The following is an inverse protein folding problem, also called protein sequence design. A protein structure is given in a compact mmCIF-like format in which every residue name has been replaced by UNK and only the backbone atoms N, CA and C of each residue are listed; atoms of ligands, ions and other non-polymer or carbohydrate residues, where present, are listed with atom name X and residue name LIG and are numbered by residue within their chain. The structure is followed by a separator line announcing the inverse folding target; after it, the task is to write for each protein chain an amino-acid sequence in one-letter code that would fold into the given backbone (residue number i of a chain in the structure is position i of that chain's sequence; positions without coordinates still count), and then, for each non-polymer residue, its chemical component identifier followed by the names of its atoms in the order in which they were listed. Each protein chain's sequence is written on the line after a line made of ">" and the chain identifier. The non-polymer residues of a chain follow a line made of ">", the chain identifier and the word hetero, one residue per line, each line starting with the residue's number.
data_IF_807037805913
#
_entry.id   IF_807037805913
#
_cell.length_a   1.000
_cell.length_b   1.000
_cell.length_c   1.000
_cell.angle_alpha   90.00
_cell.angle_beta   90.00
_cell.angle_gamma   90.00
#
_symmetry.space_group_name_H-M   'P 1'
#
loop_
_entity.id
_entity.type
_entity.pdbx_description
1 polymer ?
#
# COMPACT_ATOMS: atom_id res chain seq x y z
N UNK A 1 10.74 -9.88 -1.74
CA UNK A 1 9.84 -9.51 -0.85
C UNK A 1 10.28 -8.76 0.55
N UNK A 2 9.73 -7.82 0.83
CA UNK A 2 10.39 -7.25 2.17
C UNK A 2 10.05 -7.91 3.28
N UNK A 3 11.18 -8.26 4.28
CA UNK A 3 10.95 -9.04 5.40
C UNK A 3 10.10 -9.00 6.21
N UNK A 4 9.67 -7.39 6.34
CA UNK A 4 8.65 -7.05 7.27
C UNK A 4 7.52 -7.26 6.67
N UNK A 5 6.73 -7.08 5.60
CA UNK A 5 5.98 -7.32 4.69
C UNK A 5 5.50 -9.08 5.27
N UNK A 6 6.69 -9.60 5.13
CA UNK A 6 6.27 -11.44 5.40
C UNK A 6 5.83 -11.46 6.38
N UNK A 7 6.55 -10.78 7.42
CA UNK A 7 6.42 -10.95 9.21
C UNK A 7 4.90 -10.27 9.50
N UNK A 8 4.44 -9.69 8.83
CA UNK A 8 3.26 -8.87 9.10
C UNK A 8 2.13 -9.57 8.64
N UNK A 9 2.02 -10.45 7.53
CA UNK A 9 1.19 -11.88 7.00
C UNK A 9 1.35 -12.95 7.64
N UNK A 10 2.23 -13.10 8.11
CA UNK A 10 2.52 -14.58 9.20
C UNK A 10 1.98 -14.35 10.52
N UNK A 11 2.39 -12.99 10.99
CA UNK A 11 2.58 -13.28 12.54
C UNK A 11 0.44 -12.78 12.52
N UNK A 12 0.74 -11.30 11.75
CA UNK A 12 -0.65 -10.78 12.16
C UNK A 12 -2.17 -11.20 11.14
N UNK A 13 -1.52 -11.34 9.88
CA UNK A 13 -2.07 -11.51 8.73
C UNK A 13 -2.51 -10.79 7.92
N UNK A 14 -4.31 -10.33 6.92
CA UNK A 14 -4.39 -9.21 5.93
C UNK A 14 -6.23 -9.23 6.47
N UNK A 15 -6.54 -7.92 5.92
CA UNK A 15 -8.24 -7.91 6.28
C UNK A 15 -7.82 -6.32 6.51
N UNK A 16 -9.10 -5.91 6.65
CA UNK A 16 -9.45 -4.70 7.13
C UNK A 16 -9.14 -4.03 8.71
N UNK A 17 -8.74 -2.97 8.51
CA UNK A 17 -8.61 -1.94 9.38
C UNK A 17 -9.88 -1.03 9.62
N UNK A 18 -10.21 -0.59 10.58
CA UNK A 18 -11.50 0.12 11.24
C UNK A 18 -11.27 1.37 10.52
N UNK A 19 -11.92 2.65 9.98
CA UNK A 19 -11.91 4.10 9.55
C UNK A 19 -13.48 4.57 10.29
N UNK A 20 -12.43 5.94 10.66
CA UNK A 20 -13.57 6.86 11.05
C UNK A 20 -14.10 7.43 9.86
N UNK A 21 -13.60 7.17 8.20
CA UNK A 21 -14.10 8.15 6.94
C UNK A 21 -14.52 7.02 6.16
N UNK A 22 -14.91 5.54 6.80
CA UNK A 22 -15.25 4.74 5.81
C UNK A 22 -14.47 4.23 4.78
N UNK A 23 -13.17 4.26 5.44
CA UNK A 23 -12.14 4.41 4.08
C UNK A 23 -12.18 2.42 3.92
N UNK A 24 -11.28 2.05 2.99
CA UNK A 24 -11.29 0.56 2.54
C UNK A 24 -10.44 0.03 4.19
N UNK A 25 -9.23 0.68 3.68
CA UNK A 25 -7.88 0.47 4.75
C UNK A 25 -8.04 -1.03 4.62
N UNK A 26 -7.29 -1.63 3.91
CA UNK A 26 -7.33 -3.34 3.58
C UNK A 26 -6.10 -3.20 3.44
N UNK A 27 -5.21 -4.45 4.37
CA UNK A 27 -3.98 -5.19 4.43
C UNK A 27 -3.75 -6.00 3.06
N UNK A 28 -3.77 -5.87 2.30
CA UNK A 28 -3.46 -7.12 1.18
C UNK A 28 -3.28 -7.84 1.28
N UNK A 29 -3.82 -9.59 1.02
CA UNK A 29 -3.64 -10.90 1.22
C UNK A 29 -2.54 -10.88 -0.21
N UNK A 30 -1.80 -12.06 -0.10
CA UNK A 30 -0.62 -12.19 -0.92
C UNK A 30 -0.87 -12.28 -2.37
N UNK A 31 -1.89 -13.01 -2.68
CA UNK A 31 -2.61 -13.14 -3.77
C UNK A 31 -3.24 -11.78 -4.60
N UNK A 32 -3.86 -10.98 -3.70
CA UNK A 32 -4.48 -9.76 -3.99
C UNK A 32 -2.57 -9.05 -4.73
N UNK A 33 -2.03 -8.68 -3.77
CA UNK A 33 -0.68 -7.94 -4.24
C UNK A 33 -0.07 -8.68 -5.32
N UNK A 34 0.39 -9.87 -5.83
CA UNK A 34 0.12 -10.58 -7.10
C UNK A 34 -0.82 -9.91 -8.12
N UNK A 35 -2.25 -10.26 -7.78
CA UNK A 35 -3.04 -9.92 -8.34
C UNK A 35 -3.09 -8.33 -8.96
N UNK A 36 -2.92 -7.64 -8.66
CA UNK A 36 -2.95 -6.09 -8.29
C UNK A 36 -1.13 -5.93 -9.48
N UNK A 37 -0.54 -6.58 -9.25
CA UNK A 37 0.71 -6.19 -9.99
C UNK A 37 1.03 -6.90 -11.34
N UNK A 38 0.12 -7.60 -11.20
CA UNK A 38 -0.28 -8.12 -13.08
C UNK A 38 -1.57 -7.63 -13.76
N UNK A 39 -2.22 -6.53 -12.77
CA UNK A 39 -3.70 -6.36 -13.60
C UNK A 39 -4.79 -6.94 -13.83
N UNK A 40 -4.62 -7.99 -12.78
CA UNK A 40 -5.74 -9.16 -13.04
C UNK A 40 -6.49 -9.78 -11.96
N UNK A 41 -7.68 -9.95 -12.05
CA UNK A 41 -8.75 -10.69 -11.11
C UNK A 41 -9.77 -9.23 -10.53
N UNK A 42 -9.36 -8.69 -9.09
CA UNK A 42 -10.01 -7.56 -9.05
C UNK A 42 -9.50 -6.41 -9.60
N UNK A 43 -8.40 -6.56 -10.24
CA UNK A 43 -7.76 -5.28 -10.98
C UNK A 43 -7.69 -4.84 -12.17
N UNK A 44 -8.27 -6.28 -13.23
CA UNK A 44 -7.91 -5.98 -14.29
C UNK A 44 -9.31 -4.76 -14.78
N UNK A 45 -9.75 -4.37 -14.25
CA UNK A 45 -10.40 -2.73 -14.73
C UNK A 45 -10.60 -1.70 -14.00
N UNK A 46 -9.37 -1.54 -12.88
CA UNK A 46 -9.17 -0.34 -11.97
C UNK A 46 -8.30 0.74 -13.40
N UNK A 47 -9.09 1.46 -13.12
CA UNK A 47 -8.59 2.94 -13.89
C UNK A 47 -7.66 3.50 -14.33
N UNK A 48 -7.06 3.39 -12.96
CA UNK A 48 -5.80 4.06 -12.75
C UNK A 48 -4.51 2.98 -12.72
N UNK A 49 -4.74 1.79 -13.10
CA UNK A 49 -3.64 0.37 -12.99
C UNK A 49 -2.78 0.77 -14.30
N UNK A 50 -2.92 1.61 -15.07
CA UNK A 50 -2.00 1.79 -15.89
C UNK A 50 -1.09 2.93 -14.85
N UNK A 51 -1.25 3.93 -14.14
CA UNK A 51 -0.26 4.93 -13.63
C UNK A 51 0.47 4.23 -12.17
N UNK A 52 -0.37 3.30 -11.68
CA UNK A 52 0.47 2.87 -10.78
C UNK A 52 1.25 1.00 -11.07
N UNK A 53 1.62 0.83 -12.90
CA UNK A 53 2.43 0.03 -13.39
C UNK A 53 3.62 0.73 -12.81
N UNK A 54 3.63 2.38 -13.51
CA UNK A 54 4.62 3.15 -13.38
C UNK A 54 4.85 2.99 -11.82
N UNK A 55 5.30 3.14 -10.81
CA UNK A 55 5.62 2.92 -9.45
C UNK A 55 6.06 1.38 -9.21
N UNK A 56 5.72 0.76 -9.89
CA UNK A 56 5.82 -0.99 -9.18
C UNK A 56 7.39 -1.36 -9.83
N UNK A 57 8.20 -0.71 -10.10
CA UNK A 57 9.18 -1.62 -10.42
C UNK A 57 10.16 -1.96 -9.22
N UNK A 58 10.63 -0.64 -8.39
CA UNK A 58 11.33 -1.18 -6.90
C UNK A 58 10.65 -1.43 -5.63
N UNK A 59 8.42 -1.42 -5.96
CA UNK A 59 8.15 -1.42 -4.45
C UNK A 59 6.73 -2.72 -4.91
N UNK A 60 5.94 -2.67 -4.15
CA UNK A 60 4.78 -4.09 -4.08
C UNK A 60 3.62 -2.89 -3.60
N UNK A 61 2.33 -2.70 -4.11
CA UNK A 61 1.60 -2.34 -3.38
C UNK A 61 0.92 -3.31 -2.43
N UNK A 62 0.88 -2.82 -1.41
CA UNK A 62 0.31 -3.98 -0.39
C UNK A 62 -0.84 -3.50 0.79
N UNK A 63 -1.17 -2.47 0.69
CA UNK A 63 -2.52 -1.80 1.39
C UNK A 63 -3.25 -0.59 0.32
N UNK A 64 -4.54 -0.93 -0.01
CA UNK A 64 -5.82 -0.90 -0.89
C UNK A 64 -6.34 0.50 0.35
N UNK A 65 -6.15 1.53 0.26
CA UNK A 65 -6.52 2.73 1.32
C UNK A 65 -8.58 3.19 0.72
N UNK A 66 -8.16 2.95 -0.15
CA UNK A 66 -9.62 3.05 -1.06
C UNK A 66 -9.82 2.89 -1.59
N UNK A 67 -10.89 3.45 -2.94
CA UNK A 67 -11.49 2.86 -4.39
C UNK A 67 -10.21 3.41 -5.32
N UNK A 68 -9.10 4.50 -4.96
CA UNK A 68 -8.61 5.30 -6.28
C UNK A 68 -7.03 4.95 -5.53
N UNK A 69 -6.72 5.41 -3.90
CA UNK A 69 -5.28 5.12 -3.33
C UNK A 69 -4.73 3.81 -2.84
N UNK A 70 -3.85 3.48 -3.68
CA UNK A 70 -3.25 2.27 -2.98
C UNK A 70 -1.48 2.91 -2.89
N UNK A 71 -1.42 2.12 -1.71
CA UNK A 71 -0.03 2.30 -0.96
C UNK A 71 1.03 1.41 -1.21
N UNK A 72 2.76 1.64 -1.43
CA UNK A 72 3.25 0.53 -1.43
C UNK A 72 4.13 0.62 -0.81
N UNK A 73 4.97 -0.61 -0.58
CA UNK A 73 6.34 -1.01 -0.22
C UNK A 73 7.61 -0.70 -0.81
N UNK A 74 8.76 -0.17 -0.35
CA UNK A 74 9.76 -0.37 -1.45
C UNK A 74 10.41 -1.97 -1.19
N UNK A 75 10.56 -2.50 -2.16
CA UNK A 75 11.74 -4.00 -2.16
C UNK A 75 13.19 -3.81 -2.95
N UNK A 76 13.38 -2.96 -2.95
CA UNK A 76 15.11 -2.42 -3.62
C UNK A 76 15.62 -2.43 -1.99
N UNK A 77 16.93 -2.37 -2.67
CA UNK A 77 18.09 -2.24 -1.24
C UNK A 77 17.98 -0.99 -1.05
N UNK A 78 17.86 -0.20 -1.54
CA UNK A 78 17.66 1.21 -0.87
C UNK A 78 16.30 1.90 -0.29
N UNK A 79 15.44 1.33 -0.59
CA UNK A 79 14.05 1.64 -0.55
C UNK A 79 13.32 0.38 0.80
N UNK A 80 14.27 -0.75 0.79
CA UNK A 80 13.69 -1.53 1.53
C UNK A 80 12.56 -1.39 2.83
N UNK A 81 11.52 -1.50 2.71
CA UNK A 81 10.54 -1.44 3.96
C UNK A 81 10.27 -0.13 4.09
N UNK A 82 10.45 0.76 3.46
CA UNK A 82 9.62 2.51 3.56
C UNK A 82 8.36 2.17 2.16
N UNK A 83 7.50 2.75 3.07
CA UNK A 83 6.33 3.45 2.59
C UNK A 83 5.74 4.50 1.50
N UNK A 84 5.07 4.51 0.41
CA UNK A 84 5.16 5.04 -0.48
C UNK A 84 4.00 5.17 -0.96
N UNK A 85 3.22 6.42 -1.41
CA UNK A 85 1.70 6.60 -2.43
C UNK A 85 2.49 7.09 -3.41
N UNK A 86 2.47 6.64 -4.34
CA UNK A 86 2.77 6.66 -5.66
C UNK A 86 4.95 6.58 -5.57
N UNK A 87 5.72 7.97 -5.58
CA UNK A 87 6.80 8.53 -5.52
C UNK A 87 6.95 9.08 -4.04
N UNK A 88 5.87 9.29 -3.71
CA UNK A 88 6.17 9.94 -2.25
C UNK A 88 6.27 9.21 -1.13
N UNK A 89 7.46 9.60 -0.30
CA UNK A 89 7.59 8.49 0.49
C UNK A 89 6.87 9.47 1.78
N UNK A 90 5.85 8.47 2.33
CA UNK A 90 4.92 8.48 3.57
C UNK A 90 5.05 7.98 4.32
N UNK A 91 5.73 7.27 4.68
CA UNK A 91 6.34 6.63 5.89
C UNK A 91 7.91 6.08 5.95
N UNK A 92 8.37 5.97 7.03
CA UNK A 92 9.56 5.38 7.31
C UNK A 92 9.77 3.48 7.46
N UNK A 93 8.79 3.20 7.60
CA UNK A 93 7.90 1.94 7.27
C UNK A 93 6.75 1.28 8.04
N UNK A 94 6.92 0.37 8.33
CA UNK A 94 5.43 -0.33 8.53
C UNK A 94 4.58 0.02 10.06
N UNK A 95 5.53 0.14 10.84
CA UNK A 95 5.19 0.59 11.95
C UNK A 95 4.92 1.96 12.20
N UNK A 96 5.55 3.07 11.46
CA UNK A 96 5.36 4.31 10.97
C UNK A 96 3.95 4.67 10.08
N UNK A 97 3.65 3.98 9.49
CA UNK A 97 2.51 3.98 8.81
C UNK A 97 1.38 3.14 9.44
N UNK A 98 1.55 2.61 9.80
CA UNK A 98 0.26 2.21 11.00
C UNK A 98 -0.58 2.62 12.49
N UNK A 99 1.18 3.82 13.10
CA UNK A 99 1.01 4.71 13.61
C UNK A 99 -0.21 6.18 13.13
N UNK A 100 0.48 6.41 11.88
CA UNK A 100 -0.35 7.32 10.90
C UNK A 100 -1.48 7.05 10.70
N UNK A 101 -1.94 5.74 10.06
CA UNK A 101 -3.13 5.43 9.64
C UNK A 101 -4.29 5.79 11.03
N UNK A 102 -3.63 4.96 12.24
CA UNK A 102 -4.54 4.75 13.16
C UNK A 102 -4.82 6.68 13.81
N UNK A 103 -3.79 7.88 13.06
CA UNK A 103 -4.21 8.86 13.72
C UNK A 103 -5.27 9.62 12.97
N UNK A 104 -4.52 9.49 11.52
CA UNK A 104 -5.62 9.64 10.48
C UNK A 104 -5.42 9.01 8.95
N UNK A 105 -6.38 8.36 8.71
CA UNK A 105 -6.38 7.39 7.39
C UNK A 105 -5.91 8.02 6.08
N UNK A 106 -6.52 9.14 6.09
CA UNK A 106 -5.96 9.89 4.80
C UNK A 106 -4.68 11.01 4.84
N UNK A 107 -4.12 10.79 5.82
CA UNK A 107 -2.60 11.67 5.86
C UNK A 107 -1.56 11.92 4.84
N UNK A 108 -1.76 10.87 3.66
CA UNK A 108 -1.29 10.59 2.62
C UNK A 108 -1.67 11.82 1.36
N UNK A 109 -2.51 12.15 1.71
CA UNK A 109 -3.84 13.08 0.93
C UNK A 109 -3.13 14.42 0.31
N UNK A 110 -2.90 15.09 1.37
CA UNK A 110 -2.28 16.19 1.71
C UNK A 110 -0.92 16.19 1.39
N UNK A 111 -0.02 15.30 1.03
CA UNK A 111 1.04 15.68 0.40
C UNK A 111 1.20 15.03 -1.33
N UNK A 112 -0.08 15.36 -1.70
CA UNK A 112 0.11 15.32 -3.31
C UNK A 112 -0.04 16.49 -3.71
N UNK A 113 -0.33 17.58 -3.09
CA UNK A 113 -0.77 18.65 -3.27
C UNK A 113 0.17 19.98 -3.17
N UNK A 114 1.78 19.48 -3.04
CA UNK A 114 2.92 19.94 -2.93
C UNK A 114 3.75 20.08 -3.86
#
# INVERSE_FOLDING_TARGET
>A
MPADLVELWNKIGYGFLISENNNVNRIMDPLSVIDFRFGRGDFEYLPDIEIYKEFQNDKLIFFESNESAYISIGISEENSGKIYYYDTQVAANLDDFFEKIKANDMYFADLLEM
#
